data_IF_120851977099
#
_entry.id   IF_120851977099
#
_cell.length_a   1.000
_cell.length_b   1.000
_cell.length_c   1.000
_cell.angle_alpha   90.00
_cell.angle_beta   90.00
_cell.angle_gamma   90.00
#
_symmetry.space_group_name_H-M   'P 1'
#
loop_
_entity.id
_entity.type
_entity.pdbx_description
1 polymer ?
#
# COMPACT_ATOMS: atom_id res chain seq x y z
N UNK A 1 7.46 -35.12 -17.89
CA UNK A 1 6.40 -34.62 -17.30
C UNK A 1 6.86 -33.04 -16.91
N UNK A 2 5.90 -32.31 -17.54
CA UNK A 2 6.16 -30.78 -17.38
C UNK A 2 6.02 -29.99 -16.14
N UNK A 3 6.83 -30.45 -14.84
CA UNK A 3 6.24 -29.37 -13.43
C UNK A 3 6.40 -28.26 -13.77
N UNK A 4 5.48 -27.13 -13.66
CA UNK A 4 5.44 -26.17 -13.03
C UNK A 4 6.37 -24.69 -13.67
N UNK A 5 6.34 -24.04 -14.79
CA UNK A 5 7.19 -23.03 -14.71
C UNK A 5 7.30 -21.72 -14.35
N UNK A 6 6.34 -21.72 -13.90
CA UNK A 6 6.42 -20.15 -12.78
C UNK A 6 5.87 -20.23 -11.46
N UNK A 7 6.38 -20.30 -11.04
CA UNK A 7 6.72 -19.84 -9.40
C UNK A 7 6.19 -18.35 -9.15
N UNK A 8 5.29 -17.42 -8.75
CA UNK A 8 5.19 -16.28 -8.79
C UNK A 8 5.62 -16.55 -7.33
N UNK A 9 7.11 -15.62 -7.11
CA UNK A 9 8.08 -15.25 -6.45
C UNK A 9 7.53 -14.07 -5.37
N UNK A 10 6.17 -13.50 -5.39
CA UNK A 10 5.66 -12.40 -4.68
C UNK A 10 4.74 -12.05 -3.90
N UNK A 11 4.74 -13.86 -3.32
CA UNK A 11 3.39 -13.79 -2.10
C UNK A 11 4.58 -13.57 -1.06
N UNK A 12 3.57 -12.90 0.09
CA UNK A 12 4.58 -12.62 1.70
C UNK A 12 4.82 -13.74 2.27
N UNK A 13 5.94 -14.23 2.30
CA UNK A 13 5.77 -15.70 2.94
C UNK A 13 6.55 -15.07 4.58
N UNK A 14 5.62 -15.18 4.78
CA UNK A 14 5.60 -14.80 6.45
C UNK A 14 4.36 -14.81 7.36
N UNK A 15 4.26 -14.65 8.86
CA UNK A 15 3.16 -13.70 9.66
C UNK A 15 3.98 -11.87 9.01
N UNK A 16 2.38 -11.76 9.31
CA UNK A 16 2.83 -10.10 9.38
C UNK A 16 3.19 -9.52 10.44
N UNK A 17 4.62 -8.89 10.47
CA UNK A 17 5.25 -8.33 11.15
C UNK A 17 4.77 -7.08 12.49
N UNK A 18 4.40 -6.38 10.84
CA UNK A 18 3.66 -4.78 11.08
C UNK A 18 2.79 -4.60 10.68
N UNK A 19 2.07 -3.44 11.17
CA UNK A 19 0.88 -2.73 10.56
C UNK A 19 1.54 -0.90 10.45
N UNK A 20 1.25 -0.93 9.23
CA UNK A 20 1.62 0.84 8.56
C UNK A 20 0.38 1.40 8.47
N UNK A 21 -0.29 2.03 9.37
CA UNK A 21 -1.51 3.18 8.97
C UNK A 21 -1.53 4.31 8.82
N UNK A 22 -1.92 5.10 7.83
CA UNK A 22 -1.79 6.34 7.38
C UNK A 22 -3.15 6.85 7.82
N UNK A 23 -3.63 7.73 8.83
CA UNK A 23 -4.67 8.42 8.47
C UNK A 23 -4.91 9.51 7.72
N UNK A 24 -6.24 9.52 7.74
CA UNK A 24 -6.47 10.90 6.57
C UNK A 24 -7.77 11.04 6.47
N UNK A 25 -9.16 11.58 5.48
CA UNK A 25 -10.28 11.58 5.41
C UNK A 25 -10.27 11.86 4.26
N UNK A 26 -11.41 10.69 3.63
CA UNK A 26 -11.66 10.42 2.16
C UNK A 26 -12.91 11.35 1.59
N UNK A 27 -12.56 11.35 0.21
CA UNK A 27 -13.04 12.66 -0.44
C UNK A 27 -11.92 14.16 -1.25
N UNK A 28 -12.20 13.92 -2.20
CA UNK A 28 -11.06 14.93 -3.38
C UNK A 28 -11.09 16.21 -2.70
N UNK A 29 -12.09 16.75 -1.38
CA UNK A 29 -12.41 17.30 -0.92
C UNK A 29 -11.12 17.77 0.10
N UNK A 30 -10.38 16.66 1.03
CA UNK A 30 -9.57 16.67 1.85
C UNK A 30 -7.87 16.46 1.52
N UNK A 31 -7.64 16.22 -0.20
CA UNK A 31 -6.65 15.81 -0.49
C UNK A 31 -5.88 16.01 -0.11
N UNK A 32 -5.20 17.47 0.23
CA UNK A 32 -4.44 18.56 0.48
C UNK A 32 -4.43 19.24 1.74
N UNK A 33 -5.53 18.52 2.79
CA UNK A 33 -5.49 19.25 4.11
C UNK A 33 -4.21 18.89 4.46
N UNK A 34 -4.05 19.64 5.64
CA UNK A 34 -2.98 18.61 7.16
C UNK A 34 -3.22 17.58 7.61
N UNK A 35 -4.87 16.98 7.97
CA UNK A 35 -5.23 16.35 8.17
C UNK A 35 -5.15 14.92 7.43
N UNK A 36 -4.40 14.80 6.13
CA UNK A 36 -4.29 13.74 5.19
C UNK A 36 -2.69 13.60 5.10
N UNK A 37 -1.88 14.03 5.47
CA UNK A 37 -0.67 13.78 5.49
C UNK A 37 -0.22 12.49 6.20
N UNK A 38 -1.00 11.44 6.86
CA UNK A 38 -0.78 10.27 7.16
C UNK A 38 -1.13 9.82 5.70
N UNK A 39 -1.75 9.53 4.81
CA UNK A 39 -2.38 9.58 3.67
C UNK A 39 -0.71 9.44 2.88
N UNK A 40 -0.37 10.96 2.36
CA UNK A 40 0.72 11.36 1.99
C UNK A 40 2.05 10.86 2.14
N UNK A 41 2.03 10.22 3.51
CA UNK A 41 3.09 9.48 4.12
C UNK A 41 3.31 7.99 3.74
N UNK A 42 2.59 7.35 3.58
CA UNK A 42 1.68 5.59 2.98
C UNK A 42 1.99 5.61 1.44
N UNK A 43 1.61 6.79 1.07
CA UNK A 43 1.87 7.19 -0.74
C UNK A 43 3.25 7.08 -1.42
N UNK A 44 3.86 7.76 -0.04
CA UNK A 44 5.32 8.03 -0.53
C UNK A 44 6.06 6.83 -0.31
N UNK A 45 5.64 5.91 1.18
CA UNK A 45 6.58 5.07 1.08
C UNK A 45 6.19 3.73 0.71
N UNK A 46 4.85 3.80 0.00
CA UNK A 46 5.21 2.34 -1.39
C UNK A 46 5.26 2.85 -2.46
N UNK A 47 5.71 3.98 -3.37
CA UNK A 47 6.02 4.62 -4.20
C UNK A 47 7.75 4.29 -3.61
N UNK A 48 8.37 4.49 -3.01
CA UNK A 48 9.75 4.03 -2.39
C UNK A 48 10.18 2.31 -2.91
N UNK A 49 8.64 1.61 -2.05
CA UNK A 49 8.85 0.56 -1.49
C UNK A 49 8.53 -0.85 -3.07
N UNK A 50 8.27 0.12 -3.86
CA UNK A 50 7.69 -0.41 -5.11
C UNK A 50 6.51 -1.21 -5.04
N UNK A 51 5.45 -0.94 -3.69
CA UNK A 51 4.41 -2.00 -3.94
C UNK A 51 3.42 -1.04 -3.80
N UNK A 52 2.34 -1.50 -4.67
CA UNK A 52 0.90 -0.81 -4.84
C UNK A 52 0.25 -0.97 -3.57
N UNK A 53 -0.54 -0.02 -3.44
CA UNK A 53 -1.49 0.26 -2.47
C UNK A 53 -2.63 -0.04 -2.83
N UNK A 54 -3.98 -0.57 -2.46
CA UNK A 54 -5.23 -0.49 -2.74
C UNK A 54 -5.87 0.43 -2.07
N UNK A 55 -6.18 1.83 -2.11
CA UNK A 55 -7.29 2.57 -1.56
C UNK A 55 -8.41 3.15 -2.21
N UNK A 56 -9.85 2.79 -1.41
CA UNK A 56 -10.92 3.63 -1.47
C UNK A 56 -10.61 5.03 -1.96
N UNK A 57 -9.95 5.32 -2.95
CA UNK A 57 -10.14 6.96 -3.13
C UNK A 57 -11.94 7.09 -3.33
N UNK A 58 -12.60 8.01 -3.20
CA UNK A 58 -13.38 8.80 -2.82
C UNK A 58 -13.49 10.23 -3.90
#
# INVERSE_FOLDING_TARGET
MFGNLFSNKNEPAGAVEYIVAGLGNPGKKYDMTRHNAGFMAVDRIAESAGVKIDRLRF
#
